data_IF_099999218935
#
_entry.id   IF_099999218935
#
_cell.length_a   1.000
_cell.length_b   1.000
_cell.length_c   1.000
_cell.angle_alpha   90.00
_cell.angle_beta   90.00
_cell.angle_gamma   90.00
#
_symmetry.space_group_name_H-M   'P 1'
#
loop_
_entity.id
_entity.type
_entity.pdbx_description
1 polymer ?
2 non-polymer ?
3 non-polymer ?
4 water ?
#
# COMPACT_ATOMS: atom_id res chain seq x y z
N UNK A 13 -14.18 1.71 -6.42
CA UNK A 13 -12.74 1.79 -6.67
C UNK A 13 -11.97 2.06 -5.38
N UNK A 14 -11.82 3.34 -5.05
CA UNK A 14 -11.42 3.73 -3.71
C UNK A 14 -9.91 3.68 -3.52
N UNK A 15 -9.19 3.42 -4.60
CA UNK A 15 -7.74 3.28 -4.54
C UNK A 15 -7.05 4.63 -4.54
N UNK A 16 -5.90 4.69 -3.89
CA UNK A 16 -5.01 5.83 -3.97
C UNK A 16 -3.84 5.48 -4.90
N UNK A 17 -3.52 6.37 -5.83
CA UNK A 17 -2.30 6.20 -6.62
C UNK A 17 -1.05 6.54 -5.81
N UNK A 18 -0.10 5.63 -5.82
CA UNK A 18 1.18 5.88 -5.13
C UNK A 18 2.26 5.73 -6.20
N UNK A 19 2.87 6.88 -6.53
CA UNK A 19 3.79 6.95 -7.65
C UNK A 19 5.19 6.40 -7.38
N UNK A 20 5.83 5.78 -8.38
CA UNK A 20 7.18 5.23 -8.27
C UNK A 20 8.20 6.33 -8.49
N UNK A 21 8.08 7.34 -7.62
CA UNK A 21 9.12 8.35 -7.42
C UNK A 21 9.60 8.13 -5.99
N UNK A 22 10.91 8.08 -5.75
CA UNK A 22 11.38 7.67 -4.43
C UNK A 22 10.92 8.54 -3.29
N UNK A 23 10.56 9.79 -3.58
CA UNK A 23 10.18 10.73 -2.52
C UNK A 23 8.66 10.83 -2.37
N UNK A 24 7.91 10.00 -3.08
CA UNK A 24 6.43 10.06 -3.01
C UNK A 24 5.92 9.71 -1.63
N UNK A 25 4.84 10.35 -1.20
CA UNK A 25 4.25 9.96 0.07
C UNK A 25 2.77 10.27 0.02
N UNK A 26 1.94 9.29 0.41
CA UNK A 26 0.48 9.43 0.35
C UNK A 26 -0.15 9.07 1.69
N UNK A 27 -1.46 9.30 1.83
CA UNK A 27 -2.22 8.93 3.02
C UNK A 27 -3.43 8.12 2.60
N UNK A 28 -3.66 7.00 3.27
CA UNK A 28 -4.80 6.14 3.00
C UNK A 28 -5.88 6.34 4.04
N UNK A 29 -7.06 6.77 3.58
CA UNK A 29 -8.26 6.88 4.45
C UNK A 29 -8.07 7.83 5.64
N UNK A 30 -7.09 8.72 5.57
CA UNK A 30 -6.79 9.55 6.73
C UNK A 30 -6.20 8.82 7.92
N UNK A 31 -5.79 7.58 7.70
CA UNK A 31 -5.38 6.74 8.81
C UNK A 31 -3.91 6.37 8.80
N UNK A 32 -3.38 6.13 7.60
CA UNK A 32 -2.04 5.59 7.49
C UNK A 32 -1.29 6.36 6.42
N UNK A 33 -0.12 6.88 6.77
CA UNK A 33 0.74 7.48 5.74
C UNK A 33 1.65 6.40 5.21
N UNK A 34 2.08 6.64 3.96
CA UNK A 34 2.84 5.67 3.17
C UNK A 34 4.06 6.33 2.55
N UNK A 35 5.21 5.65 2.57
CA UNK A 35 6.39 6.13 1.83
C UNK A 35 7.07 4.91 1.23
N UNK A 36 8.11 5.12 0.43
CA UNK A 36 8.88 4.00 -0.08
C UNK A 36 9.97 3.59 0.87
N UNK A 37 10.36 2.31 0.79
CA UNK A 37 11.40 1.80 1.66
C UNK A 37 12.73 2.43 1.41
N UNK A 38 13.05 2.62 0.14
CA UNK A 38 14.31 3.24 -0.31
C UNK A 38 14.22 3.56 -1.80
N UNK A 39 15.32 4.02 -2.39
CA UNK A 39 15.29 4.48 -3.76
C UNK A 39 14.96 3.40 -4.77
N UNK A 40 15.13 2.17 -4.35
CA UNK A 40 14.78 1.04 -5.16
C UNK A 40 13.25 0.77 -5.21
N UNK A 41 12.52 1.31 -4.24
CA UNK A 41 11.09 1.27 -4.26
C UNK A 41 10.51 -0.12 -4.33
N UNK A 42 11.03 -1.00 -3.49
CA UNK A 42 10.64 -2.41 -3.54
C UNK A 42 9.40 -2.67 -2.73
N UNK A 43 9.11 -1.81 -1.77
CA UNK A 43 7.88 -1.99 -0.99
C UNK A 43 7.50 -0.70 -0.30
N UNK A 44 6.20 -0.51 -0.09
CA UNK A 44 5.76 0.62 0.72
C UNK A 44 5.96 0.35 2.19
N UNK A 45 6.18 1.42 2.95
CA UNK A 45 6.22 1.40 4.42
C UNK A 45 5.09 2.29 4.93
N UNK A 46 4.59 1.98 6.14
CA UNK A 46 3.34 2.55 6.67
C UNK A 46 3.56 3.08 8.06
N UNK A 47 2.84 4.15 8.39
CA UNK A 47 2.82 4.68 9.74
C UNK A 47 1.44 5.22 10.10
N UNK A 48 0.91 4.78 11.24
CA UNK A 48 -0.42 5.18 11.68
C UNK A 48 -0.43 6.62 12.14
N UNK A 49 -1.38 7.39 11.58
CA UNK A 49 -1.56 8.85 11.93
C UNK A 49 -3.04 9.14 12.12
N UNK A 50 -3.78 8.09 12.48
CA UNK A 50 -5.26 8.14 12.60
C UNK A 50 -5.81 8.32 13.98
N UNK A 51 -4.98 8.85 14.88
CA UNK A 51 -5.42 9.15 16.23
C UNK A 51 -5.25 7.97 17.17
N UNK A 52 -5.24 8.25 18.47
CA UNK A 52 -5.04 7.21 19.48
C UNK A 52 -6.26 6.31 19.60
N UNK A 53 -6.02 5.02 19.79
CA UNK A 53 -7.09 4.03 19.77
C UNK A 53 -7.21 3.31 21.11
N UNK A 54 -8.42 3.24 21.64
CA UNK A 54 -8.67 2.54 22.89
C UNK A 54 -8.35 1.05 22.75
N UNK A 55 -8.52 0.53 21.53
CA UNK A 55 -8.14 -0.85 21.22
C UNK A 55 -7.47 -0.88 19.85
N UNK A 56 -6.47 -1.75 19.69
CA UNK A 56 -5.71 -1.84 18.44
C UNK A 56 -6.62 -2.20 17.27
N UNK A 57 -6.52 -1.42 16.20
CA UNK A 57 -7.31 -1.68 14.99
C UNK A 57 -6.40 -2.15 13.87
N UNK A 58 -6.90 -3.08 13.06
CA UNK A 58 -6.15 -3.70 11.98
C UNK A 58 -6.87 -3.47 10.68
N UNK A 59 -6.07 -3.27 9.64
CA UNK A 59 -6.57 -3.04 8.28
C UNK A 59 -5.79 -3.90 7.31
N UNK A 60 -6.48 -4.37 6.29
CA UNK A 60 -5.80 -5.08 5.22
C UNK A 60 -5.44 -4.08 4.12
N UNK A 61 -4.21 -4.20 3.58
CA UNK A 61 -3.73 -3.28 2.52
C UNK A 61 -4.00 -3.95 1.19
N UNK A 62 -4.96 -3.42 0.45
CA UNK A 62 -5.31 -3.96 -0.85
C UNK A 62 -4.51 -3.25 -1.93
N UNK A 63 -4.11 -4.05 -2.91
CA UNK A 63 -3.34 -3.55 -4.06
C UNK A 63 -3.96 -4.12 -5.34
N UNK A 64 -4.08 -3.25 -6.35
CA UNK A 64 -4.63 -3.69 -7.65
C UNK A 64 -3.54 -4.34 -8.49
N UNK A 65 -3.97 -5.19 -9.41
CA UNK A 65 -3.12 -5.73 -10.45
C UNK A 65 -3.44 -5.05 -11.79
N UNK A 66 -2.38 -4.78 -12.57
CA UNK A 66 -2.54 -4.12 -13.88
C UNK A 66 -2.50 -5.13 -15.02
N UNK A 67 -2.04 -6.35 -14.75
CA UNK A 67 -1.99 -7.39 -15.79
C UNK A 67 -2.23 -8.73 -15.11
N UNK A 68 -2.52 -9.75 -15.93
CA UNK A 68 -2.77 -11.09 -15.45
C UNK A 68 -4.24 -11.34 -15.17
N UNK A 69 -4.54 -12.45 -14.47
CA UNK A 69 -5.91 -12.87 -14.19
C UNK A 69 -6.62 -11.97 -13.19
N UNK A 70 -7.95 -11.96 -13.29
CA UNK A 70 -8.85 -11.28 -12.36
C UNK A 70 -8.41 -9.87 -12.04
N UNK A 71 -8.39 -9.01 -13.05
CA UNK A 71 -7.97 -7.61 -12.89
C UNK A 71 -8.89 -6.80 -12.01
N UNK A 72 -10.12 -7.29 -11.84
CA UNK A 72 -11.12 -6.63 -11.02
C UNK A 72 -11.00 -6.92 -9.53
N UNK A 73 -10.09 -7.83 -9.15
CA UNK A 73 -9.98 -8.25 -7.75
C UNK A 73 -8.70 -7.77 -7.12
N UNK A 74 -8.82 -7.22 -5.93
CA UNK A 74 -7.66 -6.78 -5.17
C UNK A 74 -6.87 -7.97 -4.65
N UNK A 75 -5.56 -7.79 -4.56
CA UNK A 75 -4.71 -8.65 -3.75
C UNK A 75 -4.35 -7.89 -2.47
N UNK A 76 -3.64 -8.55 -1.56
CA UNK A 76 -3.27 -7.90 -0.30
C UNK A 76 -1.78 -7.88 -0.13
N UNK A 77 -1.29 -6.75 0.38
CA UNK A 77 0.13 -6.67 0.75
C UNK A 77 0.39 -7.15 2.19
N UNK A 78 -0.67 -7.39 2.92
CA UNK A 78 -0.55 -7.71 4.33
C UNK A 78 -1.41 -6.74 5.13
N UNK A 79 -1.14 -6.63 6.42
CA UNK A 79 -1.97 -5.77 7.28
C UNK A 79 -1.16 -4.69 7.95
N UNK A 80 -1.86 -3.62 8.31
CA UNK A 80 -1.29 -2.57 9.15
C UNK A 80 -2.21 -2.32 10.31
N UNK A 81 -1.72 -1.63 11.34
CA UNK A 81 -2.51 -1.47 12.55
C UNK A 81 -2.16 -0.19 13.27
N UNK A 82 -3.00 0.15 14.23
CA UNK A 82 -2.85 1.41 14.95
C UNK A 82 -1.69 1.39 15.95
N UNK A 83 -1.02 0.26 16.11
CA UNK A 83 0.20 0.26 16.94
C UNK A 83 1.43 0.61 16.13
N UNK A 84 1.25 0.89 14.83
CA UNK A 84 2.35 1.33 13.98
C UNK A 84 2.50 2.85 14.01
N UNK A 85 2.42 3.44 15.18
CA UNK A 85 2.37 4.89 15.30
C UNK A 85 3.73 5.54 15.60
N UNK A 86 4.73 4.75 16.01
CA UNK A 86 6.02 5.31 16.42
C UNK A 86 7.13 5.09 15.40
N UNK A 87 6.97 4.07 14.56
CA UNK A 87 8.04 3.69 13.64
C UNK A 87 7.38 3.27 12.34
N UNK A 88 8.00 3.62 11.22
CA UNK A 88 7.50 3.13 9.94
C UNK A 88 7.64 1.60 9.87
N UNK A 89 6.65 0.94 9.30
CA UNK A 89 6.63 -0.53 9.30
C UNK A 89 6.25 -1.08 7.95
N UNK A 90 6.75 -2.28 7.62
CA UNK A 90 6.24 -2.99 6.47
C UNK A 90 4.87 -3.57 6.83
N UNK A 91 4.05 -3.80 5.84
CA UNK A 91 2.81 -4.52 6.10
C UNK A 91 3.15 -5.92 6.65
N UNK A 92 2.31 -6.41 7.55
CA UNK A 92 2.58 -7.67 8.26
C UNK A 92 1.95 -8.73 7.33
N UNK A 93 2.73 -9.78 7.06
CA UNK A 93 2.32 -10.82 6.12
C UNK A 93 0.99 -11.48 6.47
N UNK A 94 0.22 -11.83 5.44
CA UNK A 94 -0.93 -12.72 5.62
C UNK A 94 -0.51 -14.18 5.75
N UNK A 95 0.61 -14.53 5.13
CA UNK A 95 0.89 -14.11 3.76
C UNK A 95 -0.33 -14.30 2.86
N UNK A 96 -0.80 -15.54 2.76
CA UNK A 96 0.08 -16.69 2.78
C UNK A 96 0.99 -16.75 1.57
N UNK A 97 0.38 -16.91 0.40
CA UNK A 97 1.05 -16.60 -0.86
C UNK A 97 0.93 -15.12 -1.20
N UNK A 98 1.49 -14.27 -0.34
CA UNK A 98 1.28 -12.83 -0.43
C UNK A 98 2.55 -12.11 -0.86
N UNK A 99 2.40 -11.13 -1.74
CA UNK A 99 3.55 -10.49 -2.37
C UNK A 99 4.23 -9.51 -1.42
N UNK A 100 5.54 -9.66 -1.26
CA UNK A 100 6.30 -8.86 -0.28
C UNK A 100 6.80 -7.61 -0.99
N UNK A 101 6.97 -7.71 -2.31
CA UNK A 101 7.60 -6.63 -3.06
C UNK A 101 6.82 -6.29 -4.32
N UNK A 102 7.03 -5.09 -4.81
CA UNK A 102 6.35 -4.60 -5.99
C UNK A 102 6.90 -5.26 -7.25
N UNK A 103 5.98 -5.75 -8.08
CA UNK A 103 6.29 -6.43 -9.32
C UNK A 103 5.64 -5.72 -10.49
N UNK A 104 5.99 -6.13 -11.71
CA UNK A 104 5.43 -5.47 -12.86
C UNK A 104 3.92 -5.49 -12.91
N UNK A 105 3.31 -6.56 -12.41
CA UNK A 105 1.86 -6.69 -12.52
C UNK A 105 1.13 -5.82 -11.47
N UNK A 106 1.88 -5.05 -10.68
CA UNK A 106 1.26 -4.04 -9.81
C UNK A 106 1.34 -2.65 -10.44
N UNK A 107 2.10 -2.51 -11.53
CA UNK A 107 2.44 -1.18 -12.03
C UNK A 107 1.52 -0.73 -13.14
N UNK A 108 1.02 0.50 -12.96
CA UNK A 108 0.15 1.16 -13.97
C UNK A 108 0.96 2.28 -14.58
N UNK A 109 0.83 2.47 -15.88
CA UNK A 109 1.60 3.51 -16.53
C UNK A 109 0.94 4.82 -16.36
N UNK A 110 1.76 5.86 -16.20
CA UNK A 110 1.23 7.21 -16.09
C UNK A 110 0.31 7.55 -17.25
N UNK A 111 -0.69 8.34 -16.92
CA UNK A 111 -1.61 8.82 -17.94
C UNK A 111 -0.90 9.66 -18.99
N UNK A 112 0.17 10.33 -18.57
CA UNK A 112 0.97 11.09 -19.52
C UNK A 112 2.33 10.41 -19.70
N UNK A 113 2.72 10.09 -20.95
CA UNK A 113 4.08 9.53 -21.08
C UNK A 113 5.08 10.46 -20.42
N UNK A 114 6.25 9.91 -20.10
CA UNK A 114 7.40 10.64 -19.59
C UNK A 114 7.43 10.76 -18.09
N UNK A 115 6.38 10.26 -17.40
CA UNK A 115 6.22 10.38 -15.97
C UNK A 115 6.13 8.99 -15.27
N UNK A 116 6.41 8.91 -13.96
CA UNK A 116 6.54 7.61 -13.32
C UNK A 116 5.26 6.77 -13.36
N UNK A 117 5.46 5.47 -13.27
CA UNK A 117 4.33 4.56 -13.03
C UNK A 117 3.78 4.77 -11.62
N UNK A 118 2.65 4.13 -11.34
CA UNK A 118 2.09 4.13 -9.97
C UNK A 118 1.54 2.74 -9.66
N UNK A 119 1.40 2.50 -8.34
CA UNK A 119 0.59 1.37 -7.86
C UNK A 119 -0.70 1.97 -7.28
N UNK A 120 -1.70 1.08 -7.16
CA UNK A 120 -3.01 1.46 -6.56
C UNK A 120 -3.18 0.70 -5.26
N UNK A 121 -3.30 1.45 -4.16
CA UNK A 121 -3.42 0.82 -2.81
C UNK A 121 -4.54 1.47 -2.04
N UNK A 122 -5.10 0.69 -1.10
CA UNK A 122 -6.13 1.23 -0.21
C UNK A 122 -6.22 0.32 1.02
N UNK A 123 -6.91 0.82 2.04
CA UNK A 123 -7.20 0.01 3.22
C UNK A 123 -8.62 -0.44 3.24
N UNK A 124 -8.79 -1.64 3.77
CA UNK A 124 -10.13 -2.10 4.17
C UNK A 124 -10.00 -2.65 5.60
N UNK A 125 -11.07 -2.61 6.39
CA UNK A 125 -10.96 -3.21 7.72
C UNK A 125 -10.57 -4.70 7.67
N UNK A 126 -9.73 -5.11 8.63
CA UNK A 126 -9.38 -6.51 8.68
C UNK A 126 -10.51 -7.23 9.39
N UNK A 127 -11.32 -7.90 8.59
CA UNK A 127 -12.47 -8.68 9.09
C UNK A 127 -12.61 -9.99 8.32
X LIG B 1 -7.96 -7.97 2.30
X LIG C 1 -7.47 -9.52 1.03
X LIG C 1 -6.86 -10.61 1.50
X LIG C 1 -6.46 -11.33 0.40
X LIG C 1 -6.85 -10.66 -0.72
X LIG C 1 -7.48 -9.49 -0.32
#
# INVERSE_FOLDING_TARGET
MEHVPAELTRVSEGYTRFYRSPTASVILSGLVKVKWDNEQMTMPLFKWIGGEQAEELHFCVHIAHSSGPKLNRARSLGTVNSNMDQHWAQAQRNSGATRRTIEGFHLFENDIPNFPDYIKIKLVPKT
CO CO
IMD N1 C2 N3 C4 C5
#
